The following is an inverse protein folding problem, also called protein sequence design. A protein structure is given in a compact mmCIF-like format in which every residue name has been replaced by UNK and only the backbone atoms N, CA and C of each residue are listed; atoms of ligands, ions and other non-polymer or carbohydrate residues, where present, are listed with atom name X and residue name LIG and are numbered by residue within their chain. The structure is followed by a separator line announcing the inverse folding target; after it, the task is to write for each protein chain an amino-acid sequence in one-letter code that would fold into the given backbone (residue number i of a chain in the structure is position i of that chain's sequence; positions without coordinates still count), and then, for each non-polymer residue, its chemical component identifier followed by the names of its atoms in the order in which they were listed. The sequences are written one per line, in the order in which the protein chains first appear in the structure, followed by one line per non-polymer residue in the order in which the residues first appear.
data_IF_420320649420
#
_entry.id   IF_420320649420
#
_cell.length_a   1.000
_cell.length_b   1.000
_cell.length_c   1.000
_cell.angle_alpha   90.00
_cell.angle_beta   90.00
_cell.angle_gamma   90.00
#
_symmetry.space_group_name_H-M   'P 1'
#
loop_
_entity.id
_entity.type
_entity.pdbx_description
1 polymer ?
#
# COMPACT_ATOMS: atom_id res chain seq x y z
N UNK A 1 4.79 22.02 -14.86
CA UNK A 1 3.91 21.30 -15.23
C UNK A 1 3.18 19.33 -14.82
N UNK A 2 4.02 18.80 -14.95
CA UNK A 2 4.13 17.47 -14.51
C UNK A 2 3.99 17.08 -13.28
N UNK A 3 5.22 17.66 -12.22
CA UNK A 3 4.79 17.62 -10.63
C UNK A 3 3.57 18.18 -10.59
N UNK A 4 3.22 19.47 -11.05
CA UNK A 4 1.50 19.50 -10.57
C UNK A 4 0.59 18.59 -10.39
N UNK A 5 0.82 18.17 -11.62
CA UNK A 5 -0.14 16.98 -11.79
C UNK A 5 -0.03 15.47 -11.08
N UNK A 6 1.41 15.24 -10.83
CA UNK A 6 1.49 14.24 -9.60
C UNK A 6 0.69 14.77 -8.86
N UNK A 7 1.58 15.40 -8.32
CA UNK A 7 0.49 16.27 -6.43
C UNK A 7 -0.54 16.36 -6.59
N UNK A 8 -1.28 16.76 -7.82
CA UNK A 8 -2.60 16.88 -8.23
C UNK A 8 -3.27 15.43 -7.95
N UNK A 9 -2.60 14.59 -8.61
CA UNK A 9 -3.25 13.08 -8.93
C UNK A 9 -3.45 12.43 -7.33
N UNK A 10 -2.29 12.68 -6.29
CA UNK A 10 -2.58 12.29 -5.52
C UNK A 10 -3.36 12.76 -4.63
N UNK A 11 -3.40 14.19 -4.51
CA UNK A 11 -4.50 14.93 -3.59
C UNK A 11 -5.79 14.62 -4.31
N UNK A 12 -6.07 14.52 -5.42
CA UNK A 12 -7.38 13.96 -5.92
C UNK A 12 -7.65 12.42 -5.75
N UNK A 13 -6.21 11.55 -5.87
CA UNK A 13 -6.61 10.49 -4.91
C UNK A 13 -7.14 9.80 -3.59
N UNK A 14 -6.50 11.11 -2.89
CA UNK A 14 -6.55 10.89 -1.47
C UNK A 14 -8.66 11.56 -1.42
N UNK A 15 -9.19 12.73 -1.94
CA UNK A 15 -10.04 12.59 -1.90
C UNK A 15 -11.07 11.75 -2.24
N UNK A 16 -10.69 10.49 -3.55
CA UNK A 16 -11.76 9.71 -4.12
C UNK A 16 -11.32 8.10 -2.95
N UNK A 17 -10.62 8.09 -2.11
CA UNK A 17 -10.13 7.24 -1.58
C UNK A 17 -11.01 6.27 -0.62
N UNK A 18 -11.81 7.16 0.41
CA UNK A 18 -12.67 6.63 0.89
C UNK A 18 -13.79 6.34 0.66
N UNK A 19 -14.05 6.64 -0.54
CA UNK A 19 -15.63 6.18 -1.75
C UNK A 19 -15.06 4.89 -2.39
N UNK A 20 -13.74 4.86 -2.58
CA UNK A 20 -13.05 3.68 -3.57
C UNK A 20 -13.21 2.50 -2.49
N UNK A 21 -12.61 3.07 -1.57
CA UNK A 21 -12.50 1.83 -0.05
C UNK A 21 -13.65 1.73 0.31
N UNK A 22 -14.74 1.91 0.58
CA UNK A 22 -16.05 1.77 1.05
C UNK A 22 -16.42 0.72 -0.19
N UNK A 23 -16.16 0.99 -1.23
CA UNK A 23 -17.07 0.29 -2.44
C UNK A 23 -15.94 -1.17 -2.47
N UNK A 24 -15.04 -1.13 -2.29
CA UNK A 24 -14.28 -2.38 -2.15
C UNK A 24 -14.53 -3.38 -0.93
N UNK A 25 -14.97 -2.77 0.08
CA UNK A 25 -15.30 -3.31 1.42
C UNK A 25 -16.85 -3.79 1.52
N UNK A 26 -17.68 -2.95 0.31
CA UNK A 26 -19.01 -3.55 0.71
C UNK A 26 -19.75 -3.88 -0.10
N UNK A 27 -19.04 -3.76 -1.40
CA UNK A 27 -20.09 -3.62 -2.52
C UNK A 27 -19.12 -4.80 -3.74
N UNK A 28 -17.75 -5.55 -2.87
CA UNK A 28 -17.12 -6.27 -3.49
C UNK A 28 -16.48 -7.45 -2.62
N UNK A 29 -16.82 -8.31 -3.32
CA UNK A 29 -16.14 -9.61 -2.59
C UNK A 29 -14.73 -9.72 -2.19
N UNK A 30 -13.72 -8.53 -2.87
CA UNK A 30 -11.98 -8.40 -2.62
C UNK A 30 -12.30 -8.43 -1.10
N UNK A 31 -12.42 -7.57 -0.60
CA UNK A 31 -11.96 -7.79 1.11
C UNK A 31 -12.56 -9.34 2.15
N UNK A 32 -13.50 -10.07 1.63
CA UNK A 32 -13.55 -11.38 2.39
C UNK A 32 -12.62 -12.27 1.48
N UNK A 33 -12.07 -11.95 -0.21
CA UNK A 33 -11.46 -13.19 -0.50
C UNK A 33 -9.74 -13.23 0.25
N UNK A 34 -9.65 -11.93 0.36
CA UNK A 34 -7.94 -11.15 1.06
C UNK A 34 -8.17 -11.72 2.27
N UNK A 35 -8.91 -11.15 3.39
CA UNK A 35 -9.24 -11.57 4.58
C UNK A 35 -8.98 -13.33 4.76
N UNK A 36 -9.99 -13.94 3.98
CA UNK A 36 -9.56 -15.68 4.02
C UNK A 36 -8.19 -16.07 4.03
N UNK A 37 -7.79 -15.24 2.32
CA UNK A 37 -6.18 -15.66 2.42
C UNK A 37 -5.58 -14.82 3.27
N UNK A 38 -5.84 -13.97 4.35
CA UNK A 38 -4.95 -13.44 5.57
C UNK A 38 -4.67 -14.58 6.41
N UNK A 39 -5.93 -15.06 6.78
CA UNK A 39 -6.36 -15.84 7.65
C UNK A 39 -5.73 -17.29 7.43
N UNK A 40 -5.53 -17.79 5.94
CA UNK A 40 -5.07 -18.96 5.62
C UNK A 40 -3.03 -18.84 5.77
N UNK A 41 -3.03 -17.63 5.50
CA UNK A 41 -1.80 -17.77 5.80
C UNK A 41 -1.09 -17.50 7.22
N UNK A 42 -2.13 -16.96 8.17
CA UNK A 42 -1.85 -16.71 9.11
C UNK A 42 -1.60 -18.18 10.28
N UNK A 43 -2.75 -18.74 9.80
CA UNK A 43 -2.76 -20.47 10.26
C UNK A 43 -1.59 -21.51 9.81
N UNK A 44 -0.86 -20.76 8.53
CA UNK A 44 -0.04 -21.75 7.71
C UNK A 44 1.37 -21.22 8.88
N UNK A 45 1.64 -20.02 9.38
CA UNK A 45 2.57 -19.41 9.91
C UNK A 45 2.49 -19.79 11.28
N UNK A 46 1.60 -20.11 12.29
CA UNK A 46 1.11 -20.52 13.16
C UNK A 46 1.48 -22.00 13.51
N UNK A 47 1.06 -23.03 12.47
CA UNK A 47 1.71 -23.99 12.18
C UNK A 47 2.99 -24.43 12.74
N UNK A 48 3.73 -23.42 11.39
CA UNK A 48 5.23 -23.68 11.00
C UNK A 48 6.23 -23.25 12.26
N UNK A 49 5.82 -22.24 13.01
CA UNK A 49 6.28 -21.57 14.13
C UNK A 49 6.17 -22.91 15.39
N UNK A 50 5.14 -23.73 15.50
CA UNK A 50 4.74 -24.19 16.52
C UNK A 50 4.70 -23.28 18.26
N UNK A 51 4.55 -21.94 18.23
CA UNK A 51 4.80 -20.62 18.88
C UNK A 51 3.24 -20.41 19.47
N UNK A 52 3.21 -21.31 21.09
CA UNK A 52 2.16 -20.48 21.50
C UNK A 52 2.02 -19.02 21.57
N UNK A 53 0.55 -18.21 21.17
CA UNK A 53 0.72 -17.08 21.12
C UNK A 53 -0.10 -16.05 22.47
N UNK A 54 -0.31 -17.08 23.26
CA UNK A 54 -0.72 -16.64 24.87
C UNK A 54 -0.53 -15.18 25.57
N UNK A 55 1.07 -15.04 25.11
CA UNK A 55 2.06 -14.12 25.51
C UNK A 55 2.04 -13.03 25.00
N UNK A 56 2.28 -11.94 25.58
CA UNK A 56 2.97 -10.56 24.48
C UNK A 56 4.10 -10.68 23.48
N UNK A 57 5.16 -11.42 24.56
CA UNK A 57 6.95 -11.73 24.28
C UNK A 57 6.73 -12.67 22.53
N UNK A 58 5.53 -13.75 23.01
CA UNK A 58 5.29 -14.58 21.68
C UNK A 58 4.34 -13.90 20.76
N UNK A 59 3.45 -12.94 21.29
CA UNK A 59 3.44 -12.29 19.97
C UNK A 59 4.21 -11.66 18.68
N UNK A 60 5.23 -10.75 19.88
CA UNK A 60 5.90 -9.80 19.27
C UNK A 60 6.79 -10.82 18.45
N UNK A 61 7.55 -12.31 18.68
CA UNK A 61 8.22 -13.16 18.28
C UNK A 61 7.87 -13.44 16.86
N UNK A 62 6.46 -13.79 17.20
CA UNK A 62 5.72 -14.16 15.96
C UNK A 62 5.71 -13.63 15.08
N UNK A 63 4.91 -12.19 15.55
CA UNK A 63 5.11 -11.17 14.17
C UNK A 63 6.75 -10.59 13.49
N UNK A 64 7.72 -11.11 14.32
CA UNK A 64 8.97 -10.45 13.89
C UNK A 64 9.59 -11.84 12.73
N UNK A 65 9.17 -12.70 13.26
CA UNK A 65 9.23 -14.29 12.23
C UNK A 65 8.67 -14.40 10.90
N UNK A 66 7.67 -13.40 10.85
CA UNK A 66 6.84 -13.52 10.01
C UNK A 66 7.90 -13.73 8.91
N UNK A 67 6.99 -14.05 7.66
CA UNK A 67 7.81 -13.49 5.98
C UNK A 67 6.83 -12.31 5.77
N UNK A 68 6.96 -11.39 6.00
CA UNK A 68 6.25 -10.07 5.88
C UNK A 68 7.38 -8.64 5.71
N UNK A 69 7.15 -7.86 4.91
CA UNK A 69 7.84 -6.86 4.68
C UNK A 69 8.19 -5.85 6.46
N UNK A 70 9.57 -5.19 6.87
CA UNK A 70 9.51 -4.95 8.09
C UNK A 70 8.34 -3.78 8.44
N UNK A 71 8.07 -3.06 7.48
CA UNK A 71 7.38 -1.68 7.34
C UNK A 71 5.75 -2.31 8.06
N UNK A 72 5.13 -3.91 7.48
CA UNK A 72 3.97 -4.71 7.92
C UNK A 72 4.15 -4.80 9.50
N UNK A 73 5.15 -5.42 9.56
CA UNK A 73 5.71 -5.76 10.83
C UNK A 73 5.57 -5.29 12.13
N UNK A 74 6.24 -3.78 12.05
CA UNK A 74 6.58 -2.59 13.07
C UNK A 74 4.59 -2.41 12.55
N UNK A 75 4.11 -2.31 11.77
CA UNK A 75 2.79 -2.04 11.71
C UNK A 75 1.88 -2.75 12.59
N UNK A 76 2.33 -4.32 12.31
CA UNK A 76 1.71 -4.96 13.40
C UNK A 76 1.62 -4.83 14.97
N UNK A 77 3.04 -4.80 14.95
CA UNK A 77 3.68 -4.72 16.48
C UNK A 77 2.96 -3.35 17.43
N UNK A 78 3.12 -2.32 16.95
CA UNK A 78 3.00 -1.27 17.34
C UNK A 78 1.33 -0.91 17.46
N UNK A 79 0.33 -1.60 17.16
CA UNK A 79 -0.63 -1.82 16.74
C UNK A 79 -1.52 -2.68 17.76
N UNK A 80 -0.49 -4.14 18.65
CA UNK A 80 -1.09 -5.01 19.19
C UNK A 80 -1.66 -4.70 20.15
N UNK A 81 -2.86 -3.93 20.46
CA UNK A 81 -3.06 -3.55 21.85
C UNK A 81 -4.86 -4.12 21.79
N UNK A 82 -5.34 -3.57 23.01
CA UNK A 82 -6.94 -4.07 23.32
C UNK A 82 -7.61 -2.82 22.63
N UNK A 83 -7.15 -2.05 22.53
CA UNK A 83 -7.66 -0.18 21.63
C UNK A 83 -8.13 -0.99 20.07
N UNK A 84 -7.00 -1.87 19.61
CA UNK A 84 -6.80 -1.80 17.93
C UNK A 84 -8.00 -3.03 18.19
N UNK A 85 -7.58 -4.10 18.90
CA UNK A 85 -8.72 -4.89 19.12
C UNK A 85 -10.24 -5.11 18.81
N UNK A 86 -10.49 -4.03 19.95
CA UNK A 86 -12.02 -3.56 19.87
C UNK A 86 -12.50 -2.70 19.59
N UNK A 87 -11.40 -2.07 18.40
CA UNK A 87 -11.53 -1.19 17.01
C UNK A 87 -12.40 -2.33 15.68
N UNK A 88 -11.54 -3.21 16.21
CA UNK A 88 -10.88 -4.21 14.36
C UNK A 88 -13.10 -5.34 14.74
N UNK A 89 -12.68 -5.62 15.97
CA UNK A 89 -13.84 -6.09 16.77
C UNK A 89 -13.15 -8.03 16.58
N UNK A 90 -12.64 -8.28 16.96
CA UNK A 90 -11.82 -9.29 17.10
C UNK A 90 -11.04 -9.71 18.82
N UNK A 91 -10.80 -10.80 18.81
CA UNK A 91 -11.33 -11.39 20.00
C UNK A 91 -9.83 -11.85 20.31
N UNK A 92 -9.22 -12.29 19.17
CA UNK A 92 -7.95 -13.46 19.43
C UNK A 92 -6.50 -12.85 18.67
N UNK A 93 -5.38 -12.95 19.28
CA UNK A 93 -4.37 -12.39 18.41
C UNK A 93 -4.23 -12.84 16.75
N UNK A 94 -4.40 -14.01 16.65
CA UNK A 94 -4.64 -14.82 15.21
C UNK A 94 -5.76 -13.67 14.25
N UNK A 95 -6.92 -13.32 14.84
CA UNK A 95 -8.00 -12.73 14.00
C UNK A 95 -7.11 -11.31 13.94
N UNK A 96 -6.57 -10.81 15.26
CA UNK A 96 -5.96 -9.49 14.66
C UNK A 96 -4.76 -9.28 13.67
N UNK A 97 -4.28 -10.03 13.59
CA UNK A 97 -3.28 -10.19 12.80
C UNK A 97 -3.49 -10.40 11.47
N UNK A 98 -4.50 -11.27 10.79
CA UNK A 98 -5.67 -11.51 9.72
C UNK A 98 -6.05 -10.67 9.54
N UNK A 99 -7.12 -9.69 10.15
CA UNK A 99 -8.01 -8.51 9.80
C UNK A 99 -7.18 -7.22 9.54
N UNK A 100 -5.81 -7.23 10.56
CA UNK A 100 -4.91 -6.20 10.39
C UNK A 100 -4.30 -5.73 8.74
N UNK A 101 -4.02 -7.44 8.65
CA UNK A 101 -3.65 -7.65 6.92
C UNK A 101 -3.88 -7.43 6.11
N UNK A 102 -5.79 -7.97 5.73
CA UNK A 102 -6.76 -7.60 5.28
C UNK A 102 -6.84 -6.47 4.92
N UNK A 103 -7.06 -5.58 5.61
CA UNK A 103 -7.20 -4.12 5.84
C UNK A 103 -6.07 -3.39 5.19
N UNK A 104 -4.86 -3.32 5.46
CA UNK A 104 -3.74 -3.12 5.07
C UNK A 104 -3.82 -3.38 3.73
N UNK A 105 -3.89 -4.35 2.99
CA UNK A 105 -3.99 -4.87 1.59
C UNK A 105 -5.04 -3.73 0.65
N UNK A 106 -6.54 -4.28 1.70
CA UNK A 106 -7.19 -3.60 1.10
C UNK A 106 -7.26 -2.35 0.72
N UNK A 107 -6.73 -1.65 1.86
CA UNK A 107 -6.65 0.07 1.73
C UNK A 107 -5.68 0.44 0.66
N UNK A 108 -4.76 -0.46 0.70
CA UNK A 108 -3.40 0.09 -0.87
C UNK A 108 -4.04 -0.31 -1.82
N UNK A 109 -5.04 -1.26 -1.75
CA UNK A 109 -5.55 -1.62 -3.24
C UNK A 109 -6.59 -0.23 -3.59
N UNK A 110 -7.35 0.20 -3.11
CA UNK A 110 -8.28 1.10 -2.73
C UNK A 110 -7.73 2.76 -3.03
N UNK A 111 -6.21 2.53 -2.20
CA UNK A 111 -5.22 3.48 -3.27
C UNK A 111 -5.02 3.76 -4.53
N UNK A 112 -4.42 2.71 -4.62
CA UNK A 112 -3.70 2.30 -6.07
C UNK A 112 -4.99 2.61 -7.14
N UNK A 113 -6.17 1.76 -6.82
CA UNK A 113 -7.32 2.58 -7.97
C UNK A 113 -7.85 3.48 -7.84
N UNK A 114 -7.76 3.92 -6.55
CA UNK A 114 -8.27 5.75 -6.41
C UNK A 114 -6.78 6.28 -7.41
N UNK A 115 -6.26 6.14 -7.63
CA UNK A 115 -4.63 6.73 -8.09
C UNK A 115 -4.69 7.02 -9.65
N UNK A 116 -4.90 5.70 -9.90
CA UNK A 116 -5.77 5.16 -11.22
C UNK A 116 -6.73 5.96 -11.83
N UNK A 117 -7.78 5.88 -11.33
CA UNK A 117 -8.41 7.16 -11.35
C UNK A 117 -8.83 7.97 -11.77
N UNK A 118 -7.84 8.71 -10.27
CA UNK A 118 -7.52 10.16 -10.48
C UNK A 118 -6.21 10.65 -11.41
N UNK A 119 -6.08 9.99 -11.89
CA UNK A 119 -4.77 10.01 -12.75
C UNK A 119 -5.62 10.10 -14.25
N UNK A 120 -6.31 9.12 -14.39
CA UNK A 120 -7.28 9.14 -16.27
C UNK A 120 -8.51 10.53 -16.11
N UNK A 121 -8.74 10.58 -14.94
CA UNK A 121 -9.89 11.88 -14.88
C UNK A 121 -8.93 13.56 -15.20
N UNK A 122 -7.82 13.45 -14.48
CA UNK A 122 -6.77 14.61 -14.94
C UNK A 122 -5.99 14.78 -16.66
N UNK A 123 -5.41 13.40 -16.64
CA UNK A 123 -5.42 13.28 -18.36
C UNK A 123 -6.85 13.87 -19.45
N UNK A 124 -7.87 12.97 -18.88
CA UNK A 124 -9.55 13.90 -19.30
C UNK A 124 -9.21 14.85 -19.33
N UNK A 125 -9.18 15.53 -18.38
CA UNK A 125 -9.01 16.77 -18.16
C UNK A 125 -8.38 17.99 -19.33
N UNK A 126 -6.93 17.67 -18.68
CA UNK A 126 -5.78 17.75 -19.48
C UNK A 126 -6.42 18.08 -21.31
N UNK A 127 -6.45 17.12 -21.88
CA UNK A 127 -6.83 16.98 -23.24
C UNK A 127 -8.19 18.14 -23.41
N UNK A 128 -9.22 18.03 -22.65
CA UNK A 128 -10.11 18.92 -22.88
C UNK A 128 -9.66 20.40 -22.54
N UNK A 129 -8.61 20.31 -21.57
CA UNK A 129 -8.51 21.94 -21.82
C UNK A 129 -7.03 22.56 -22.34
N UNK A 130 -6.45 21.26 -23.24
CA UNK A 130 -6.12 21.59 -24.43
C UNK A 130 -6.32 22.11 -25.93
N UNK A 131 -7.43 21.55 -26.17
CA UNK A 131 -8.57 21.60 -27.50
C UNK A 131 -8.87 22.80 -27.05
N UNK A 132 -9.54 23.64 -25.86
CA UNK A 132 -10.25 24.64 -25.94
C UNK A 132 -8.78 25.50 -25.74
N UNK A 133 -8.05 25.41 -25.72
CA UNK A 133 -6.86 26.35 -25.52
C UNK A 133 -5.94 26.53 -26.92
N UNK A 134 -5.80 26.02 -27.61
CA UNK A 134 -4.77 26.17 -28.30
C UNK A 134 -3.61 26.71 -28.41
N UNK A 135 -3.12 26.66 -27.28
CA UNK A 135 -1.51 27.88 -27.29
C UNK A 135 -0.59 26.68 -27.01
N UNK A 136 0.38 27.25 -28.29
CA UNK A 136 1.43 26.74 -28.43
C UNK A 136 2.86 27.67 -27.40
N UNK A 137 2.81 26.81 -26.04
CA UNK A 137 3.75 27.90 -25.37
C UNK A 137 4.66 26.87 -24.51
N UNK A 138 6.03 27.31 -24.71
CA UNK A 138 7.29 26.39 -24.12
C UNK A 138 7.72 25.78 -24.56
N UNK A 139 8.54 25.38 -26.00
CA UNK A 139 9.29 24.52 -26.32
C UNK A 139 10.58 24.25 -26.05
N UNK A 140 11.16 25.11 -25.17
CA UNK A 140 12.48 25.27 -24.88
C UNK A 140 12.95 24.89 -23.13
N UNK A 141 12.28 25.52 -22.06
CA UNK A 141 12.33 24.76 -21.01
C UNK A 141 11.78 23.18 -20.57
N UNK A 142 10.96 22.87 -21.58
CA UNK A 142 10.67 21.24 -21.63
C UNK A 142 11.74 19.90 -21.68
N UNK A 143 12.96 20.46 -21.94
CA UNK A 143 13.86 18.73 -22.05
C UNK A 143 14.75 18.36 -20.83
N UNK A 144 15.01 19.72 -20.00
CA UNK A 144 15.81 19.28 -18.79
C UNK A 144 14.45 19.04 -17.93
N UNK A 145 13.31 19.81 -17.51
CA UNK A 145 12.20 19.76 -17.03
C UNK A 145 11.99 18.18 -17.40
N UNK A 146 11.26 17.96 -18.43
CA UNK A 146 11.04 16.61 -18.63
C UNK A 146 11.61 15.54 -18.21
N UNK A 147 12.87 15.34 -18.48
CA UNK A 147 14.14 14.88 -17.60
C UNK A 147 13.87 14.15 -16.07
N UNK A 148 13.92 15.28 -15.74
CA UNK A 148 13.84 15.34 -13.80
C UNK A 148 12.18 14.81 -14.06
N UNK A 149 11.01 15.42 -14.14
CA UNK A 149 9.73 14.91 -14.31
C UNK A 149 9.74 13.48 -14.71
N UNK A 150 10.56 12.73 -15.28
CA UNK A 150 10.35 11.38 -15.60
C UNK A 150 11.35 10.55 -15.22
N UNK A 151 11.95 11.03 -14.22
CA UNK A 151 12.55 10.28 -13.21
C UNK A 151 12.06 10.09 -12.11
N UNK A 152 11.15 11.44 -11.54
CA UNK A 152 10.19 11.14 -10.47
C UNK A 152 8.79 10.60 -10.74
N UNK A 153 8.53 10.47 -11.94
CA UNK A 153 7.26 9.45 -12.63
C UNK A 153 7.88 8.17 -12.60
N UNK A 154 9.08 7.91 -12.81
CA UNK A 154 9.65 6.60 -12.82
C UNK A 154 10.03 6.08 -11.29
N UNK A 155 10.05 6.90 -10.30
CA UNK A 155 10.19 6.80 -8.75
C UNK A 155 8.95 6.49 -8.59
N UNK A 156 7.81 6.84 -8.43
CA UNK A 156 6.38 6.71 -8.62
C UNK A 156 5.61 5.59 -9.10
N UNK A 157 6.27 5.39 -10.50
CA UNK A 157 5.86 3.93 -10.64
C UNK A 157 6.79 2.69 -10.46
N UNK A 158 7.79 2.74 -9.61
CA UNK A 158 8.25 1.82 -8.59
C UNK A 158 8.03 1.52 -7.75
N UNK A 159 7.54 2.67 -6.62
CA UNK A 159 6.78 2.81 -5.52
C UNK A 159 5.39 2.27 -5.72
N UNK A 160 4.52 2.53 -6.42
CA UNK A 160 3.37 2.04 -7.41
C UNK A 160 3.67 0.04 -7.21
N UNK A 161 4.76 -0.48 -8.19
CA UNK A 161 5.15 -1.80 -8.04
C UNK A 161 5.30 -2.53 -6.66
N UNK A 162 6.30 -1.65 -5.88
CA UNK A 162 6.22 -2.16 -4.57
C UNK A 162 5.11 -2.02 -3.31
N UNK A 163 4.35 -1.43 -3.37
CA UNK A 163 2.79 -1.54 -2.74
C UNK A 163 2.15 -2.73 -3.12
N UNK A 164 2.24 -2.85 -5.19
CA UNK A 164 1.35 -4.37 -5.43
C UNK A 164 2.15 -5.17 -5.20
N UNK A 165 3.37 -5.29 -4.55
CA UNK A 165 4.41 -6.63 -4.36
C UNK A 165 3.60 -6.30 -3.00
N UNK A 166 3.81 -5.43 -2.37
CA UNK A 166 3.48 -5.98 -0.84
C UNK A 166 2.06 -6.13 -0.48
N UNK A 167 1.02 -5.88 -1.17
CA UNK A 167 -0.15 -6.30 -1.63
C UNK A 167 0.04 -8.04 -1.49
N UNK A 168 0.27 -8.36 -2.91
CA UNK A 168 0.66 -9.91 -2.55
C UNK A 168 1.50 -10.39 -1.79
N UNK A 169 2.26 -10.00 -0.48
CA UNK A 169 3.04 -10.46 0.13
C UNK A 169 2.55 -11.88 0.57
N UNK A 170 1.15 -12.51 0.82
CA UNK A 170 0.34 -13.56 0.47
C UNK A 170 0.76 -14.62 -0.40
N UNK A 171 1.05 -13.99 -1.51
CA UNK A 171 1.30 -14.98 -2.72
C UNK A 171 2.52 -15.34 -2.74
N UNK A 172 2.84 -16.64 -3.26
CA UNK A 172 4.18 -17.02 -3.77
C UNK A 172 5.36 -15.60 -4.91
N UNK A 173 4.71 -15.06 -5.63
CA UNK A 173 5.35 -14.04 -6.39
C UNK A 173 5.59 -12.66 -6.06
N UNK A 174 4.51 -12.37 -4.51
CA UNK A 174 4.74 -11.39 -3.65
C UNK A 174 6.11 -12.03 -3.14
N UNK A 175 6.33 -12.83 -2.58
CA UNK A 175 7.46 -13.12 -1.44
C UNK A 175 8.32 -13.60 -2.16
N UNK A 176 8.91 -13.83 -3.65
CA UNK A 176 9.56 -13.71 -4.54
C UNK A 176 9.88 -12.29 -5.04
N UNK A 177 8.78 -11.56 -4.94
CA UNK A 177 9.03 -10.14 -5.18
C UNK A 177 9.94 -9.49 -4.28
N UNK A 178 9.62 -9.53 -2.94
CA UNK A 178 10.16 -9.05 -1.68
C UNK A 178 11.51 -10.17 -1.28
N UNK A 179 11.81 -10.97 -1.77
CA UNK A 179 13.11 -11.37 -1.43
C UNK A 179 14.33 -10.78 -2.15
N UNK A 180 13.66 -10.28 -3.47
CA UNK A 180 14.26 -9.57 -4.06
C UNK A 180 14.64 -8.39 -3.55
N UNK A 181 13.68 -7.32 -3.50
CA UNK A 181 13.73 -6.19 -2.57
C UNK A 181 14.76 -5.91 -1.67
N UNK A 182 14.42 -7.01 -0.56
CA UNK A 182 15.42 -7.35 0.57
C UNK A 182 16.96 -7.80 0.40
N UNK A 183 17.37 -8.33 -1.14
CA UNK A 183 18.50 -8.77 -1.28
C UNK A 183 19.46 -7.83 -2.25
N UNK A 184 18.54 -6.60 -2.57
CA UNK A 184 19.33 -5.47 -3.06
C UNK A 184 19.40 -4.06 -2.33
N UNK A 185 20.64 -3.67 -1.97
CA UNK A 185 20.31 -2.50 -0.97
C UNK A 185 19.99 -1.39 -1.92
N UNK A 186 19.76 -0.79 -3.26
CA UNK A 186 19.65 -0.06 -3.59
C UNK A 186 17.90 0.31 -3.49
N UNK A 187 17.00 -1.74 -4.00
CA UNK A 187 16.18 -1.78 -3.60
C UNK A 187 15.27 -1.50 -2.69
N UNK A 188 15.92 -1.89 -1.47
CA UNK A 188 15.76 -2.07 -0.36
C UNK A 188 15.61 -0.80 0.13
N UNK A 189 16.98 0.27 -0.11
CA UNK A 189 16.53 1.72 -0.03
C UNK A 189 15.69 2.35 -0.68
N UNK A 190 15.29 2.26 -1.83
CA UNK A 190 14.17 2.64 -2.18
C UNK A 190 12.43 2.37 -1.58
N UNK A 191 12.74 1.37 -1.22
CA UNK A 191 11.21 0.80 -0.73
C UNK A 191 11.12 1.25 0.84
N UNK A 192 11.84 1.55 1.47
CA UNK A 192 12.18 2.27 2.89
C UNK A 192 11.79 3.89 2.74
N UNK A 193 12.35 3.97 1.87
CA UNK A 193 11.79 5.91 1.77
C UNK A 193 10.46 5.85 0.52
N UNK A 194 9.68 4.86 0.16
CA UNK A 194 8.59 4.58 -0.24
C UNK A 194 7.39 5.46 0.59
N UNK A 195 7.42 6.99 0.27
CA UNK A 195 6.07 7.69 0.39
C UNK A 195 4.70 6.99 0.96
N UNK A 196 4.78 6.14 -0.68
CA UNK A 196 3.07 5.37 -0.84
C UNK A 196 2.86 4.31 0.65
N UNK A 197 4.02 3.77 0.46
CA UNK A 197 4.22 2.95 1.77
C UNK A 197 3.95 3.38 3.08
N UNK A 198 4.62 4.17 2.98
CA UNK A 198 4.74 4.77 4.58
C UNK A 198 3.59 6.08 5.17
N UNK A 199 2.89 6.71 4.22
CA UNK A 199 1.80 7.44 3.90
C UNK A 199 1.11 6.37 4.23
N UNK A 200 0.77 5.04 3.81
CA UNK A 200 -0.42 4.12 3.99
C UNK A 200 -0.36 3.70 5.38
N UNK A 201 0.83 3.34 5.69
CA UNK A 201 1.40 3.11 7.32
C UNK A 201 0.23 4.05 8.27
N UNK A 202 1.02 5.23 7.72
CA UNK A 202 0.38 6.57 8.81
C UNK A 202 -1.53 6.78 8.84
N UNK A 203 -1.80 6.49 7.85
CA UNK A 203 -3.34 6.53 7.58
C UNK A 203 -4.12 5.63 8.50
N UNK A 204 -3.04 4.27 8.53
CA UNK A 204 -4.20 3.03 9.21
C UNK A 204 -3.47 2.58 10.68
N UNK A 205 -2.15 3.41 11.19
CA UNK A 205 -2.14 3.21 12.24
C UNK A 205 -2.04 4.41 13.18
N UNK A 206 -2.50 5.47 12.63
CA UNK A 206 -2.19 6.91 12.96
C UNK A 206 -1.44 7.42 14.06
N UNK A 207 -1.03 8.12 14.00
CA UNK A 207 -0.10 8.87 15.72
C UNK A 207 -1.44 9.65 15.78
#
# INVERSE_FOLDING_TARGET
MAFFFVFLAIAVSWAINPYVNEFLMENTPVYEKIQKSCEGFVVSQETLSGHNTDGRGDQYSFIENMELPELLRKGLESNNNSEIYSLLAVDSFAEYVSEALARMIVNGLSFFVSYLLASVILRMGTYILNLLAGLPVLKSANKLAGGAIGLVKGIVFVWIAFLVITILCSTQIGKEGLALIEKDAFLNTLYEYDIFVNFFMSIFYGN
#
